data_IF_342600378164
#
_entry.id   IF_342600378164
#
_cell.length_a   1.000
_cell.length_b   1.000
_cell.length_c   1.000
_cell.angle_alpha   90.00
_cell.angle_beta   90.00
_cell.angle_gamma   90.00
#
_symmetry.space_group_name_H-M   'P 1'
#
loop_
_entity.id
_entity.type
_entity.pdbx_description
1 polymer ?
#
# COMPACT_ATOMS: atom_id res chain seq x y z
N UNK A 1 -11.21 -2.12 -12.25
CA UNK A 1 -9.84 -2.37 -12.69
C UNK A 1 -9.06 -0.86 -12.85
N UNK A 2 -9.47 0.22 -13.75
CA UNK A 2 -8.80 1.48 -13.45
C UNK A 2 -8.40 2.16 -12.01
N UNK A 3 -9.62 2.23 -11.41
CA UNK A 3 -10.03 2.94 -9.95
C UNK A 3 -8.68 2.44 -9.03
N UNK A 4 -8.53 0.86 -9.13
CA UNK A 4 -7.61 -0.22 -8.00
C UNK A 4 -6.56 0.14 -8.60
N UNK A 5 -6.01 0.37 -9.72
CA UNK A 5 -4.66 0.91 -10.73
C UNK A 5 -4.37 2.20 -9.82
N UNK A 6 -4.94 2.96 -9.93
CA UNK A 6 -5.19 4.30 -9.49
C UNK A 6 -4.36 4.50 -7.85
N UNK A 7 -5.13 3.82 -7.25
CA UNK A 7 -5.13 3.86 -5.76
C UNK A 7 -3.49 3.17 -5.56
N UNK A 8 -3.31 1.37 -6.45
CA UNK A 8 -2.50 1.54 -6.22
C UNK A 8 -0.81 2.39 -6.80
N UNK A 9 -1.00 3.09 -7.96
CA UNK A 9 -0.24 3.89 -8.02
C UNK A 9 0.20 5.21 -6.95
N UNK A 10 -1.11 5.50 -6.26
CA UNK A 10 -0.88 6.60 -5.18
C UNK A 10 -0.12 5.79 -4.32
N UNK A 11 -0.48 4.96 -4.03
CA UNK A 11 0.36 3.45 -3.16
C UNK A 11 1.74 3.88 -3.51
N UNK A 12 2.56 3.75 -4.66
CA UNK A 12 4.26 3.11 -5.24
C UNK A 12 4.64 4.89 -4.83
N UNK A 13 3.65 5.55 -5.19
CA UNK A 13 4.08 6.91 -4.95
C UNK A 13 4.34 7.44 -3.15
N UNK A 14 3.43 7.00 -3.00
CA UNK A 14 3.69 7.15 -1.44
C UNK A 14 4.61 6.18 -0.52
N UNK A 15 5.04 5.19 -1.61
CA UNK A 15 6.54 4.91 -0.65
C UNK A 15 7.91 5.44 -0.84
N UNK A 16 7.59 6.60 -1.42
CA UNK A 16 8.70 7.55 -1.41
C UNK A 16 8.64 8.78 -0.47
N UNK A 17 7.35 8.87 -0.47
CA UNK A 17 6.64 9.67 1.03
C UNK A 17 6.41 9.03 2.20
N UNK A 18 7.53 8.77 3.46
CA UNK A 18 6.99 8.04 4.61
C UNK A 18 6.45 8.16 5.63
N UNK A 19 5.14 9.26 5.39
CA UNK A 19 4.21 9.39 5.53
C UNK A 19 2.72 8.49 5.46
N UNK A 20 2.74 8.07 4.36
CA UNK A 20 1.46 7.38 3.45
C UNK A 20 2.07 6.12 4.14
N UNK A 21 1.28 5.09 4.38
CA UNK A 21 0.99 3.46 4.44
C UNK A 21 0.75 2.76 3.44
N UNK A 22 1.75 2.81 2.47
CA UNK A 22 2.09 2.49 0.82
C UNK A 22 1.96 0.97 0.92
N UNK A 23 2.42 0.45 1.83
CA UNK A 23 2.00 -1.09 1.59
C UNK A 23 0.74 -1.50 1.65
N UNK A 24 0.08 -0.90 2.87
CA UNK A 24 -1.45 -1.08 3.42
C UNK A 24 -2.52 -0.28 2.16
N UNK A 25 -2.10 0.68 1.94
CA UNK A 25 -3.01 1.39 0.99
C UNK A 25 -3.20 0.20 -0.37
N UNK A 26 -1.95 -0.52 -1.33
CA UNK A 26 -2.40 -1.50 -2.09
C UNK A 26 -3.08 -2.82 -1.64
N UNK A 27 -2.99 -3.08 -0.56
CA UNK A 27 -4.02 -4.33 0.19
C UNK A 27 -5.30 -4.03 -0.19
N UNK A 28 -5.68 -2.80 0.59
CA UNK A 28 -6.73 -1.66 0.54
C UNK A 28 -7.30 -2.01 -0.69
N UNK A 29 -6.54 -1.52 -1.72
CA UNK A 29 -7.58 -1.00 -2.92
C UNK A 29 -6.99 -2.90 -3.76
N UNK A 30 -6.70 -3.70 -3.52
CA UNK A 30 -6.75 -5.31 -3.75
C UNK A 30 -7.93 -5.85 -3.13
N UNK A 31 -8.49 -5.68 -1.75
CA UNK A 31 -9.35 -6.36 -0.94
C UNK A 31 -10.51 -5.59 -1.22
N UNK A 32 -10.77 -4.43 -1.59
CA UNK A 32 -11.85 -3.65 -2.47
C UNK A 32 -11.86 -3.66 -3.51
N UNK A 33 -11.35 -4.38 -4.52
CA UNK A 33 -11.26 -5.07 -5.97
C UNK A 33 -12.15 -6.05 -5.78
N UNK A 34 -11.41 -6.93 -5.08
CA UNK A 34 -12.25 -8.20 -4.81
C UNK A 34 -13.38 -8.25 -4.09
N UNK A 35 -14.18 -7.20 -3.25
CA UNK A 35 -15.05 -7.13 -2.69
C UNK A 35 -16.05 -6.56 -3.45
N UNK A 36 -16.09 -6.19 -4.38
CA UNK A 36 -16.66 -5.28 -5.41
C UNK A 36 -16.74 -6.23 -6.48
N UNK A 37 -15.68 -6.73 -7.11
CA UNK A 37 -16.06 -7.61 -8.42
C UNK A 37 -15.88 -9.60 -8.04
N UNK A 38 -15.95 -9.55 -7.04
CA UNK A 38 -16.29 -10.92 -6.44
C UNK A 38 -15.12 -12.03 -6.95
N UNK A 39 -15.57 -13.23 -7.06
CA UNK A 39 -14.81 -13.78 -8.05
C UNK A 39 -13.79 -13.78 -9.45
N UNK A 40 -14.39 -13.11 -10.05
CA UNK A 40 -14.18 -12.74 -11.41
C UNK A 40 -12.85 -11.44 -11.14
N UNK A 41 -12.34 -11.12 -9.95
CA UNK A 41 -11.28 -10.16 -9.41
C UNK A 41 -10.04 -11.03 -9.17
N UNK A 42 -9.21 -10.35 -8.32
CA UNK A 42 -7.75 -11.27 -8.12
C UNK A 42 -8.19 -13.10 -7.22
N UNK A 43 -7.49 -13.87 -7.35
CA UNK A 43 -7.05 -15.09 -6.86
C UNK A 43 -6.94 -15.01 -5.18
N UNK A 44 -7.54 -15.74 -4.70
CA UNK A 44 -7.07 -16.32 -3.23
C UNK A 44 -6.36 -16.08 -2.77
N UNK A 45 -5.21 -17.04 -3.90
CA UNK A 45 -3.21 -17.40 -3.95
C UNK A 45 -2.84 -15.86 -3.87
N UNK A 46 -3.47 -14.55 -4.90
CA UNK A 46 -2.75 -13.82 -5.04
C UNK A 46 -2.62 -12.86 -3.81
N UNK A 47 -4.03 -12.55 -3.68
CA UNK A 47 -4.43 -12.29 -2.60
C UNK A 47 -3.68 -12.63 -1.40
N UNK A 48 -3.61 -13.64 -0.70
CA UNK A 48 -2.41 -14.00 0.16
C UNK A 48 -1.35 -13.52 0.05
N UNK A 49 -0.42 -13.89 -1.48
CA UNK A 49 0.68 -13.13 -1.66
C UNK A 49 0.81 -12.03 -1.10
N UNK A 50 -0.32 -11.06 -1.48
CA UNK A 50 -0.28 -9.47 -1.42
C UNK A 50 0.12 -9.48 -0.41
N UNK A 51 -0.65 -10.25 0.87
CA UNK A 51 -0.71 -9.80 1.80
C UNK A 51 0.68 -10.60 2.98
N UNK A 52 1.25 -11.30 2.41
CA UNK A 52 2.48 -11.82 2.44
C UNK A 52 4.00 -10.99 2.24
N UNK A 53 3.50 -10.12 0.82
CA UNK A 53 4.40 -9.15 0.90
C UNK A 53 4.59 -7.93 1.29
N UNK A 54 3.30 -7.66 2.08
CA UNK A 54 3.19 -6.64 2.89
C UNK A 54 3.65 -6.59 4.21
N UNK A 55 3.62 -7.74 4.74
CA UNK A 55 4.15 -7.95 6.16
C UNK A 55 5.58 -8.57 5.72
N UNK A 56 5.73 -8.53 4.28
CA UNK A 56 7.67 -9.09 4.65
C UNK A 56 7.97 -7.68 4.48
N UNK A 57 7.47 -6.67 3.57
CA UNK A 57 8.20 -4.99 3.55
C UNK A 57 8.05 -4.58 4.83
N UNK A 58 6.85 -4.73 5.28
CA UNK A 58 6.86 -3.87 6.71
C UNK A 58 8.23 -4.49 7.91
N UNK A 59 8.52 -5.81 7.50
CA UNK A 59 9.65 -6.37 7.94
C UNK A 59 10.82 -5.93 7.96
N UNK A 60 11.02 -5.72 6.32
CA UNK A 60 12.37 -5.47 5.74
C UNK A 60 12.32 -3.73 6.25
N UNK A 61 11.36 -3.18 6.41
CA UNK A 61 11.35 -1.83 6.63
C UNK A 61 12.20 -1.63 8.77
N UNK A 62 11.68 -2.79 9.37
CA UNK A 62 12.23 -2.45 10.52
C UNK A 62 13.53 -3.02 10.70
N UNK A 63 13.92 -4.32 10.30
CA UNK A 63 15.29 -4.77 10.05
C UNK A 63 15.79 -4.01 9.06
N UNK A 64 15.76 -3.34 8.17
CA UNK A 64 16.66 -2.16 7.54
C UNK A 64 17.47 -0.94 7.90
N UNK A 65 16.41 -0.33 9.14
CA UNK A 65 16.48 0.89 10.10
C UNK A 65 17.72 0.13 11.45
N UNK A 66 17.30 -0.96 11.53
CA UNK A 66 17.85 -1.75 13.08
C UNK A 66 19.50 -1.88 12.41
N UNK A 67 19.28 -2.79 11.65
CA UNK A 67 20.76 -3.78 10.56
C UNK A 67 21.55 -2.19 9.95
N UNK A 68 20.81 -1.30 9.19
CA UNK A 68 21.76 0.14 8.78
C UNK A 68 22.77 0.73 10.04
N UNK A 69 21.69 0.83 11.03
CA UNK A 69 22.24 1.66 12.68
C UNK A 69 23.01 0.58 13.07
N UNK A 70 22.83 -0.69 13.06
CA UNK A 70 23.71 -1.25 13.79
C UNK A 70 25.42 -1.33 13.39
N UNK A 71 24.77 -1.73 11.86
CA UNK A 71 26.44 -2.31 11.61
C UNK A 71 27.51 -1.01 11.42
N UNK A 72 26.71 0.45 11.56
CA UNK A 72 27.71 1.48 11.90
C UNK A 72 28.01 1.92 12.83
N UNK A 73 27.55 1.20 13.85
CA UNK A 73 28.36 0.97 15.59
C UNK A 73 27.30 1.51 15.88
N UNK A 74 25.89 1.42 15.77
CA UNK A 74 24.70 2.64 16.55
C UNK A 74 24.65 1.28 18.09
N UNK A 75 24.34 1.81 18.57
CA UNK A 75 24.03 1.70 20.71
C UNK A 75 22.12 1.42 20.04
N UNK A 76 21.90 0.73 21.35
CA UNK A 76 20.95 1.06 21.34
C UNK A 76 19.85 1.83 21.31
N UNK A 77 20.36 2.91 22.26
CA UNK A 77 20.60 3.95 22.68
C UNK A 77 20.33 4.98 20.87
N UNK A 78 21.36 4.96 20.34
CA UNK A 78 21.31 5.62 18.95
C UNK A 78 19.97 4.96 18.03
N UNK A 79 19.87 4.20 17.99
CA UNK A 79 18.45 3.09 17.60
C UNK A 79 17.59 3.81 18.41
N UNK A 80 17.03 4.33 19.27
CA UNK A 80 16.00 4.74 19.99
C UNK A 80 15.68 6.22 19.69
N UNK A 81 17.27 7.01 19.50
CA UNK A 81 17.12 8.00 18.93
C UNK A 81 17.00 8.62 17.27
N UNK A 82 17.21 7.55 17.06
CA UNK A 82 16.73 7.13 15.17
C UNK A 82 15.34 7.40 15.22
N UNK A 83 14.24 6.38 15.96
CA UNK A 83 12.81 6.80 15.82
C UNK A 83 12.00 7.36 16.24
N UNK A 84 12.72 8.26 17.48
CA UNK A 84 12.28 9.79 17.84
C UNK A 84 12.48 10.74 16.83
N UNK A 85 13.63 10.34 16.44
CA UNK A 85 14.39 11.92 15.37
C UNK A 85 13.95 11.61 14.61
N UNK A 86 13.22 10.15 13.99
CA UNK A 86 12.42 10.35 12.31
C UNK A 86 11.08 10.70 12.51
N UNK A 87 10.21 10.29 13.83
CA UNK A 87 8.90 10.70 14.32
C UNK A 87 8.56 12.41 14.35
N UNK A 88 10.10 12.57 14.67
CA UNK A 88 9.91 14.65 15.25
C UNK A 88 10.07 14.94 13.48
N UNK A 89 11.68 14.31 13.08
CA UNK A 89 11.18 14.56 11.34
C UNK A 89 9.92 14.51 10.42
N UNK A 90 9.03 13.86 11.06
CA UNK A 90 8.07 13.71 9.90
C UNK A 90 7.08 15.31 9.93
N UNK A 91 7.48 16.02 11.10
CA UNK A 91 6.80 17.47 10.94
C UNK A 91 7.39 18.45 10.02
N UNK A 92 8.68 18.03 9.84
CA UNK A 92 9.65 18.81 8.94
C UNK A 92 10.00 18.59 7.17
N UNK A 93 8.79 17.60 7.10
CA UNK A 93 8.61 17.09 5.59
C UNK A 93 9.65 15.92 5.07
N UNK A 94 10.00 16.11 3.59
CA UNK A 94 11.43 15.01 3.33
C UNK A 94 12.51 15.56 3.86
N UNK A 95 13.04 16.43 3.68
CA UNK A 95 14.37 17.10 4.52
C UNK A 95 14.24 16.69 6.20
N UNK A 96 13.10 16.85 6.80
CA UNK A 96 13.21 16.31 8.15
C UNK A 96 13.04 14.88 8.30
N UNK A 97 13.08 13.94 7.53
CA UNK A 97 12.69 12.44 7.32
C UNK A 97 13.61 11.87 7.45
N UNK A 98 14.62 12.45 6.56
CA UNK A 98 16.37 11.84 6.35
C UNK A 98 17.62 12.96 7.67
N UNK A 99 16.78 13.50 7.91
CA UNK A 99 17.72 14.42 8.83
C UNK A 99 17.26 14.13 10.20
N UNK A 100 16.29 13.52 10.52
CA UNK A 100 15.51 12.89 11.49
C UNK A 100 16.09 11.93 12.15
N UNK A 101 16.32 10.95 11.83
CA UNK A 101 16.89 9.69 12.14
C UNK A 101 18.34 10.14 12.26
N UNK A 102 18.98 10.60 11.63
CA UNK A 102 20.53 11.10 11.93
C UNK A 102 20.28 12.06 12.86
N UNK A 103 20.29 12.89 13.07
CA UNK A 103 20.32 13.88 14.53
C UNK A 103 19.48 13.28 15.29
N UNK A 104 18.78 12.89 15.25
CA UNK A 104 18.12 11.83 16.64
C UNK A 104 19.09 10.65 17.04
N UNK A 105 19.68 9.66 16.04
CA UNK A 105 20.94 9.20 16.14
C UNK A 105 21.81 9.58 17.21
N UNK A 106 22.65 10.68 15.84
CA UNK A 106 24.14 11.16 16.67
C UNK A 106 23.59 11.69 18.15
N UNK A 107 22.47 12.60 18.47
CA UNK A 107 22.33 13.00 20.14
C UNK A 107 22.23 12.24 20.99
N UNK A 108 21.58 10.77 20.79
CA UNK A 108 21.48 10.09 22.03
C UNK A 108 22.54 9.38 21.91
N UNK A 109 23.47 8.60 21.06
CA UNK A 109 24.84 8.53 21.07
C UNK A 109 25.83 9.27 22.05
N UNK A 110 25.40 10.96 21.26
CA UNK A 110 26.21 12.12 22.41
C UNK A 110 26.05 11.64 23.87
N UNK A 111 24.85 11.87 24.29
CA UNK A 111 24.18 11.58 25.23
C UNK A 111 24.58 10.44 26.50
N UNK A 112 24.81 9.24 25.30
CA UNK A 112 25.16 8.05 26.09
C UNK A 112 27.07 8.25 25.97
N UNK A 113 27.40 9.12 26.18
CA UNK A 113 28.51 9.91 26.26
C UNK A 113 29.81 9.26 25.45
N UNK A 114 29.41 8.87 24.03
CA UNK A 114 30.26 8.70 22.97
C UNK A 114 31.06 9.87 22.23
N UNK A 115 31.91 9.79 21.65
CA UNK A 115 33.00 10.70 20.75
C UNK A 115 32.07 10.75 19.75
N UNK A 116 31.96 11.99 19.08
CA UNK A 116 31.25 12.99 18.07
C UNK A 116 31.73 11.99 16.86
N UNK A 117 32.71 11.31 16.34
CA UNK A 117 33.14 10.69 15.51
C UNK A 117 31.78 9.48 15.12
N UNK A 118 32.03 8.61 16.27
CA UNK A 118 30.88 7.65 16.69
C UNK A 118 29.70 7.78 16.50
N UNK A 119 28.73 8.88 17.25
CA UNK A 119 27.97 9.13 17.18
C UNK A 119 27.40 9.72 15.46
N UNK A 120 28.25 10.20 14.53
CA UNK A 120 27.86 10.78 13.28
C UNK A 120 27.82 9.07 12.31
N UNK A 121 28.24 8.71 12.53
CA UNK A 121 28.70 6.77 11.98
C UNK A 121 27.64 6.12 12.42
N UNK A 122 26.80 6.50 13.63
CA UNK A 122 25.79 5.70 14.01
C UNK A 122 24.31 6.11 13.59
N UNK A 123 24.43 7.74 12.74
CA UNK A 123 23.72 8.71 12.65
C UNK A 123 23.47 8.24 11.00
N UNK A 124 24.75 8.05 10.73
CA UNK A 124 25.04 7.77 8.90
C UNK A 124 24.28 6.34 8.83
N UNK A 125 24.08 5.62 9.41
CA UNK A 125 24.24 4.35 9.54
C UNK A 125 22.34 4.42 9.48
N UNK A 126 21.86 5.04 10.80
CA UNK A 126 20.29 5.12 10.39
C UNK A 126 19.94 5.61 9.24
N UNK A 127 20.25 6.48 8.30
CA UNK A 127 20.15 7.13 7.40
C UNK A 127 19.71 5.93 5.86
N UNK A 128 21.17 5.37 6.47
CA UNK A 128 21.40 4.48 5.12
C UNK A 128 20.25 3.25 5.46
N UNK A 129 19.91 2.80 7.06
CA UNK A 129 18.90 1.89 7.11
C UNK A 129 17.66 2.23 6.48
N UNK A 130 17.40 3.35 6.80
CA UNK A 130 15.92 4.20 6.00
C UNK A 130 16.18 4.43 4.77
N UNK A 131 16.93 4.33 4.03
CA UNK A 131 17.18 4.40 2.38
C UNK A 131 17.09 2.92 2.21
N UNK A 132 17.99 2.20 2.42
CA UNK A 132 17.38 0.48 2.39
C UNK A 132 15.97 0.06 2.37
N UNK A 133 15.48 0.69 3.15
CA UNK A 133 13.87 0.10 3.45
C UNK A 133 13.35 0.72 2.68
N UNK A 134 13.16 1.87 2.28
CA UNK A 134 12.77 2.48 1.02
C UNK A 134 12.84 2.46 -0.05
N UNK A 135 13.61 1.59 -0.47
CA UNK A 135 14.29 0.67 -1.61
C UNK A 135 13.44 -0.40 -1.72
N UNK A 136 13.74 -1.24 -1.00
CA UNK A 136 12.70 -2.47 -0.45
C UNK A 136 11.41 -2.48 -0.42
N UNK A 137 11.07 -1.76 0.04
CA UNK A 137 9.53 -1.02 0.15
C UNK A 137 9.01 -0.77 -1.31
N UNK A 138 9.75 -0.02 -2.24
CA UNK A 138 9.40 0.59 -3.46
C UNK A 138 9.26 -0.98 -4.11
N UNK A 139 10.35 -1.89 -4.01
CA UNK A 139 10.42 -3.11 -4.73
C UNK A 139 9.40 -3.81 -4.45
N UNK A 140 8.79 -4.20 -3.38
CA UNK A 140 7.62 -5.30 -2.78
C UNK A 140 6.17 -4.61 -3.51
N UNK A 141 6.20 -3.04 -3.48
CA UNK A 141 5.03 -2.35 -4.01
C UNK A 141 4.88 -2.34 -5.36
N UNK A 142 6.20 -2.90 -6.02
CA UNK A 142 6.26 -2.46 -7.36
C UNK A 142 5.80 -4.24 -8.08
N UNK A 143 6.26 -5.43 -7.31
CA UNK A 143 6.13 -6.45 -7.03
C UNK A 143 4.40 -6.93 -6.74
N UNK A 144 3.75 -6.66 -5.72
CA UNK A 144 2.59 -6.37 -5.63
C UNK A 144 1.03 -6.16 -6.58
N UNK A 145 1.96 -4.62 -7.11
CA UNK A 145 1.03 -4.06 -8.58
C UNK A 145 1.87 -5.19 -9.13
N UNK A 146 2.70 -5.14 -9.70
CA UNK A 146 2.56 -6.60 -11.02
C UNK A 146 1.75 -7.71 -10.67
N UNK A 147 1.90 -8.67 -9.99
CA UNK A 147 0.92 -9.94 -9.41
C UNK A 147 -0.64 -8.98 -9.54
N UNK A 148 -0.94 -8.18 -8.85
CA UNK A 148 -2.03 -7.83 -9.00
C UNK A 148 -2.62 -7.52 -10.87
N UNK A 149 -2.03 -6.59 -11.09
CA UNK A 149 -2.24 -6.32 -12.30
C UNK A 149 -2.69 -8.07 -13.37
N UNK A 150 -1.14 -8.31 -13.25
CA UNK A 150 -0.87 -9.80 -13.81
C UNK A 150 -2.69 -10.81 -13.83
N UNK A 151 -2.61 -10.46 -12.31
CA UNK A 151 -3.65 -11.49 -12.06
C UNK A 151 -5.49 -11.40 -12.64
N UNK A 152 -5.54 -9.95 -12.75
CA UNK A 152 -6.76 -9.60 -13.40
C UNK A 152 -6.62 -9.96 -14.89
N UNK A 153 -4.78 -9.31 -15.47
CA UNK A 153 -5.41 -9.36 -17.22
C UNK A 153 -5.54 -11.10 -17.62
N UNK A 154 -5.18 -11.93 -16.85
CA UNK A 154 -5.13 -13.10 -16.79
C UNK A 154 -6.42 -13.62 -16.82
N UNK A 155 -6.73 -13.68 -16.19
CA UNK A 155 -8.60 -13.64 -15.30
C UNK A 155 -9.73 -12.86 -17.05
N UNK A 156 -9.41 -11.36 -17.35
CA UNK A 156 -9.99 -11.34 -18.37
C UNK A 156 -9.92 -12.04 -19.59
N UNK A 157 -8.65 -12.42 -19.92
CA UNK A 157 -8.50 -13.13 -21.19
C UNK A 157 -9.13 -14.63 -21.11
N UNK A 158 -8.85 -15.09 -19.81
CA UNK A 158 -9.64 -16.40 -20.01
C UNK A 158 -11.23 -16.53 -19.52
N UNK A 159 -11.90 -15.13 -19.33
CA UNK A 159 -13.20 -15.19 -19.02
C UNK A 159 -13.52 -13.93 -20.08
N UNK A 160 -13.79 -13.71 -21.01
CA UNK A 160 -14.08 -12.29 -22.21
C UNK A 160 -15.33 -12.20 -22.46
N UNK A 161 -16.42 -12.99 -21.30
CA UNK A 161 -17.53 -12.88 -20.75
C UNK A 161 -18.02 -11.90 -19.73
N UNK A 162 -16.90 -12.02 -18.78
CA UNK A 162 -17.14 -10.82 -17.28
C UNK A 162 -16.81 -9.94 -17.88
N UNK A 163 -17.86 -9.04 -18.65
CA UNK A 163 -18.13 -7.66 -19.19
C UNK A 163 -18.76 -7.14 -17.45
N UNK A 164 -18.34 -6.20 -17.59
CA UNK A 164 -19.12 -5.00 -16.59
C UNK A 164 -20.58 -5.47 -15.92
N UNK A 165 -20.84 -5.44 -14.32
CA UNK A 165 -21.62 -5.91 -13.73
C UNK A 165 -22.94 -5.82 -14.34
N UNK A 166 -23.86 -6.89 -14.26
CA UNK A 166 -24.84 -7.09 -15.27
C UNK A 166 -25.44 -5.72 -15.03
N UNK A 167 -26.01 -4.99 -16.53
CA UNK A 167 -26.77 -4.32 -16.29
C UNK A 167 -27.97 -4.19 -15.70
N UNK A 168 -28.72 -5.22 -14.81
CA UNK A 168 -29.92 -5.07 -13.89
C UNK A 168 -30.36 -4.08 -13.06
N UNK A 169 -29.40 -3.20 -13.17
CA UNK A 169 -30.26 -1.96 -12.44
C UNK A 169 -31.22 -1.04 -13.51
N UNK A 170 -31.13 -1.58 -14.75
CA UNK A 170 -31.31 -0.64 -16.38
C UNK A 170 -32.40 -1.70 -16.46
N UNK A 171 -32.93 -2.60 -16.32
CA UNK A 171 -33.60 -3.79 -16.77
C UNK A 171 -35.23 -3.57 -15.59
N UNK A 172 -35.12 -3.28 -14.41
CA UNK A 172 -36.51 -3.53 -13.45
C UNK A 172 -37.40 -2.54 -14.47
N UNK A 173 -37.24 -1.67 -14.97
CA UNK A 173 -38.39 -0.50 -15.58
C UNK A 173 -39.18 -1.16 -16.79
N UNK A 174 -38.53 -1.75 -17.29
CA UNK A 174 -39.02 -2.05 -18.67
C UNK A 174 -39.92 -3.52 -18.68
N UNK A 175 -38.95 -4.66 -17.71
CA UNK A 175 -39.90 -5.82 -17.52
C UNK A 175 -41.49 -5.40 -17.07
N UNK A 176 -41.47 -5.09 -15.57
CA UNK A 176 -42.15 -4.14 -15.02
C UNK A 176 -43.21 -3.38 -15.97
N UNK A 177 -42.87 -2.67 -16.40
CA UNK A 177 -44.01 -1.74 -17.34
C UNK A 177 -44.70 -2.83 -18.41
N UNK A 178 -43.93 -3.87 -18.97
CA UNK A 178 -44.91 -4.69 -20.01
C UNK A 178 -45.57 -6.07 -18.74
N UNK A 179 -44.91 -5.88 -17.60
CA UNK A 179 -46.15 -6.88 -16.96
C UNK A 179 -47.00 -6.09 -16.25
N UNK A 180 -46.73 -4.99 -16.07
CA UNK A 180 -48.22 -3.97 -15.84
C UNK A 180 -49.39 -3.43 -16.92
N UNK A 181 -48.56 -3.83 -18.39
CA UNK A 181 -49.33 -3.30 -19.32
C UNK A 181 -50.18 -4.86 -19.46
N UNK A 182 -49.54 -6.24 -19.20
CA UNK A 182 -50.53 -7.61 -19.37
C UNK A 182 -51.60 -7.69 -18.44
N UNK A 183 -51.73 -7.18 -17.41
CA UNK A 183 -52.44 -6.68 -16.23
C UNK A 183 -53.76 -5.99 -16.48
N UNK A 184 -53.35 -5.22 -17.16
CA UNK A 184 -54.77 -4.57 -17.78
C UNK A 184 -55.46 -5.09 -18.40
N UNK A 185 -56.68 -5.51 -17.81
CA UNK A 185 -57.75 -6.20 -18.89
C UNK A 185 -58.49 -5.90 -20.16
N UNK A 186 -58.57 -6.56 -21.04
CA UNK A 186 -58.97 -5.73 -22.14
C UNK A 186 -60.84 -4.56 -21.79
N UNK A 187 -61.07 -5.20 -21.11
CA UNK A 187 -62.50 -4.41 -20.68
C UNK A 187 -62.36 -2.88 -20.73
N UNK A 188 -61.01 -2.06 -20.63
CA UNK A 188 -61.09 -1.09 -20.18
C UNK A 188 -61.16 0.33 -21.83
N UNK A 189 -60.59 -1.14 -22.83
CA UNK A 189 -60.48 -0.46 -23.73
C UNK A 189 -61.59 -0.28 -25.06
N UNK A 190 -63.28 -0.44 -24.56
CA UNK A 190 -64.32 -0.22 -25.48
C UNK A 190 -64.94 0.79 -24.25
N UNK A 191 -64.59 1.90 -24.79
CA UNK A 191 -65.49 3.05 -24.71
C UNK A 191 -65.53 4.28 -25.80
#
# INVERSE_FOLDING_TARGET
MVAALLVMCVGVVGSVLPVIPSTPLVVIAAVGHRLYFGDDSVSNLVLGLIIGLTLFSLLLDYVAGMVGAKKLGATWRGVLGAVIGAIVGLFFSLPGLILGPFIGAALFEMLGGRKWEEATRAGLGAVLGVLAGAVGKLACCLAMMALFTFSVVARSLENPAATPPPDNLVEPTVDAAAQVIQVIPASYFHL
#
